data_IF_810493834729
#
_entry.id   IF_810493834729
#
_cell.length_a   1.000
_cell.length_b   1.000
_cell.length_c   1.000
_cell.angle_alpha   90.00
_cell.angle_beta   90.00
_cell.angle_gamma   90.00
#
_symmetry.space_group_name_H-M   'P 1'
#
loop_
_entity.id
_entity.type
_entity.pdbx_description
1 polymer ?
2 non-polymer ?
3 water ?
#
# COMPACT_ATOMS: atom_id res chain seq x y z
N UNK A 1 1.33 5.82 -14.47
CA UNK A 1 1.43 5.23 -15.84
C UNK A 1 2.78 4.53 -16.01
N UNK A 2 3.26 3.93 -14.92
CA UNK A 2 4.53 3.20 -14.93
C UNK A 2 4.14 1.75 -14.62
N UNK A 3 3.14 1.58 -13.76
CA UNK A 3 2.66 0.26 -13.38
C UNK A 3 1.73 -0.26 -14.49
N UNK A 4 2.16 -1.35 -15.10
CA UNK A 4 1.45 -2.00 -16.20
C UNK A 4 0.40 -3.01 -15.72
N UNK A 5 0.27 -3.15 -14.41
CA UNK A 5 -0.69 -4.08 -13.83
C UNK A 5 -1.76 -3.34 -13.06
N UNK A 6 -3.01 -3.61 -13.40
CA UNK A 6 -4.16 -3.03 -12.73
C UNK A 6 -5.13 -4.19 -12.67
N UNK A 7 -6.02 -4.19 -11.69
CA UNK A 7 -6.97 -5.27 -11.55
C UNK A 7 -8.28 -5.04 -12.29
N UNK A 8 -8.70 -6.03 -13.07
CA UNK A 8 -9.96 -5.94 -13.79
C UNK A 8 -11.06 -6.40 -12.85
N UNK A 9 -12.16 -5.66 -12.83
CA UNK A 9 -13.29 -6.02 -11.99
C UNK A 9 -13.08 -5.89 -10.50
N UNK A 10 -12.56 -4.75 -10.06
CA UNK A 10 -12.34 -4.55 -8.64
C UNK A 10 -13.61 -4.16 -7.91
N UNK A 11 -13.97 -4.96 -6.93
CA UNK A 11 -15.14 -4.73 -6.09
C UNK A 11 -14.53 -4.24 -4.79
N UNK A 12 -14.41 -2.93 -4.67
CA UNK A 12 -13.81 -2.30 -3.50
C UNK A 12 -14.58 -2.55 -2.19
N UNK A 13 -15.75 -3.18 -2.27
CA UNK A 13 -16.55 -3.50 -1.08
C UNK A 13 -15.98 -4.75 -0.42
N UNK A 14 -15.42 -5.64 -1.23
CA UNK A 14 -14.84 -6.89 -0.76
C UNK A 14 -13.44 -6.75 -0.15
N UNK A 15 -12.80 -5.60 -0.32
CA UNK A 15 -11.46 -5.39 0.25
C UNK A 15 -11.58 -4.66 1.59
N UNK A 16 -12.79 -4.62 2.13
CA UNK A 16 -13.08 -3.97 3.40
C UNK A 16 -12.51 -4.77 4.57
N UNK A 17 -12.11 -4.07 5.64
CA UNK A 17 -11.60 -4.77 6.80
C UNK A 17 -10.15 -4.60 7.19
N UNK A 18 -9.68 -5.57 7.96
CA UNK A 18 -8.33 -5.64 8.50
C UNK A 18 -7.28 -6.09 7.49
N UNK A 19 -6.14 -5.40 7.48
CA UNK A 19 -5.02 -5.72 6.58
C UNK A 19 -3.67 -5.46 7.27
N UNK A 20 -2.65 -6.24 6.88
CA UNK A 20 -1.29 -6.11 7.43
C UNK A 20 -0.30 -5.83 6.30
N UNK A 21 0.59 -4.86 6.48
CA UNK A 21 1.60 -4.56 5.46
C UNK A 21 2.76 -5.55 5.64
N UNK A 22 2.69 -6.68 4.94
CA UNK A 22 3.71 -7.72 5.04
C UNK A 22 5.03 -7.32 4.39
N UNK A 23 4.96 -6.62 3.26
CA UNK A 23 6.16 -6.18 2.54
C UNK A 23 5.95 -4.82 1.89
N UNK A 24 7.04 -4.08 1.71
CA UNK A 24 7.03 -2.74 1.09
C UNK A 24 8.22 -2.62 0.17
N UNK A 25 8.09 -1.80 -0.87
CA UNK A 25 9.18 -1.58 -1.82
C UNK A 25 9.02 -0.18 -2.40
N UNK A 26 10.14 0.49 -2.64
CA UNK A 26 10.11 1.84 -3.18
C UNK A 26 11.22 1.99 -4.20
N UNK A 27 11.07 2.98 -5.07
CA UNK A 27 12.05 3.25 -6.11
C UNK A 27 13.24 4.03 -5.56
N UNK A 28 13.09 4.51 -4.33
CA UNK A 28 14.13 5.30 -3.69
C UNK A 28 14.32 4.77 -2.26
N UNK A 29 15.58 4.55 -1.88
CA UNK A 29 15.92 4.04 -0.54
C UNK A 29 15.44 4.99 0.57
N UNK A 30 15.50 6.29 0.30
CA UNK A 30 15.10 7.33 1.25
C UNK A 30 13.60 7.43 1.55
N UNK A 31 12.78 6.72 0.78
CA UNK A 31 11.35 6.75 1.00
C UNK A 31 10.94 5.75 2.08
N UNK A 32 11.70 4.67 2.21
CA UNK A 32 11.40 3.63 3.20
C UNK A 32 12.56 3.39 4.17
N UNK A 33 13.59 4.21 4.06
CA UNK A 33 14.80 4.15 4.87
C UNK A 33 14.63 3.79 6.35
N UNK A 34 14.45 4.80 7.19
CA UNK A 34 14.28 4.59 8.62
C UNK A 34 12.79 4.54 8.95
N UNK A 35 12.50 4.37 10.24
CA UNK A 35 11.12 4.29 10.75
C UNK A 35 10.33 5.58 10.52
N UNK A 36 11.03 6.71 10.44
CA UNK A 36 10.41 8.02 10.23
C UNK A 36 10.46 8.47 8.76
N UNK A 37 10.81 7.55 7.87
CA UNK A 37 10.87 7.85 6.44
C UNK A 37 9.45 8.20 5.97
N UNK A 38 9.30 9.29 5.20
CA UNK A 38 8.02 9.79 4.66
C UNK A 38 6.94 8.79 4.23
N UNK A 39 7.32 7.79 3.44
CA UNK A 39 6.33 6.80 2.97
C UNK A 39 6.36 5.45 3.65
N UNK A 40 6.87 5.43 4.87
CA UNK A 40 6.92 4.21 5.65
C UNK A 40 5.61 4.21 6.44
N UNK A 41 4.54 3.73 5.82
CA UNK A 41 3.22 3.65 6.45
C UNK A 41 2.75 2.21 6.57
N UNK A 42 2.05 1.92 7.67
CA UNK A 42 1.54 0.58 7.95
C UNK A 42 0.02 0.60 7.90
N UNK A 43 -0.55 -0.18 6.99
CA UNK A 43 -2.00 -0.23 6.83
C UNK A 43 -2.68 -1.03 7.94
N UNK A 44 -3.72 -0.43 8.51
CA UNK A 44 -4.50 -1.04 9.59
C UNK A 44 -5.83 -1.58 9.06
N UNK A 45 -6.62 -0.68 8.49
CA UNK A 45 -7.94 -1.03 7.97
C UNK A 45 -8.30 -0.25 6.71
N UNK A 46 -9.06 -0.90 5.84
CA UNK A 46 -9.54 -0.27 4.62
C UNK A 46 -11.06 -0.21 4.75
N UNK A 47 -11.62 0.99 4.62
CA UNK A 47 -13.05 1.22 4.77
C UNK A 47 -13.68 1.91 3.57
N UNK A 48 -14.32 1.14 2.68
CA UNK A 48 -14.94 1.77 1.51
C UNK A 48 -16.25 2.48 1.89
N UNK A 49 -16.38 3.75 1.50
CA UNK A 49 -17.59 4.52 1.78
C UNK A 49 -18.68 4.15 0.77
N UNK A 50 -19.96 4.33 1.14
CA UNK A 50 -21.04 3.99 0.19
C UNK A 50 -20.97 4.75 -1.14
N UNK A 51 -20.36 5.94 -1.13
CA UNK A 51 -20.22 6.74 -2.34
C UNK A 51 -19.26 6.10 -3.35
N UNK A 52 -18.36 5.26 -2.86
CA UNK A 52 -17.40 4.60 -3.73
C UNK A 52 -15.94 4.96 -3.44
N UNK A 53 -15.73 5.85 -2.47
CA UNK A 53 -14.39 6.28 -2.08
C UNK A 53 -13.74 5.21 -1.18
N UNK A 54 -12.60 5.55 -0.59
CA UNK A 54 -11.90 4.60 0.26
C UNK A 54 -11.18 5.25 1.44
N UNK A 55 -11.67 5.00 2.65
CA UNK A 55 -11.06 5.53 3.87
C UNK A 55 -9.96 4.57 4.29
N UNK A 56 -8.74 5.07 4.35
CA UNK A 56 -7.58 4.27 4.73
C UNK A 56 -7.13 4.64 6.13
N UNK A 57 -7.03 3.63 6.99
CA UNK A 57 -6.55 3.83 8.36
C UNK A 57 -5.15 3.24 8.40
N UNK A 58 -4.15 4.08 8.68
CA UNK A 58 -2.77 3.62 8.74
C UNK A 58 -2.01 4.20 9.93
N UNK A 59 -0.85 3.61 10.20
CA UNK A 59 0.04 4.03 11.27
C UNK A 59 1.34 4.49 10.62
N UNK A 60 1.89 5.58 11.12
CA UNK A 60 3.14 6.15 10.61
C UNK A 60 3.88 6.71 11.82
N UNK A 61 5.20 6.59 11.83
CA UNK A 61 6.02 7.10 12.92
C UNK A 61 6.32 8.55 12.54
N UNK A 62 5.73 9.48 13.28
CA UNK A 62 5.91 10.91 13.02
C UNK A 62 6.92 11.59 13.94
N UNK A 63 6.45 11.92 15.14
CA UNK A 63 7.28 12.58 16.14
C UNK A 63 8.29 11.56 16.67
N UNK A 64 7.91 10.90 17.75
CA UNK A 64 8.73 9.87 18.38
C UNK A 64 7.68 8.93 18.98
N UNK A 65 6.58 8.80 18.25
CA UNK A 65 5.44 7.97 18.63
C UNK A 65 4.78 7.38 17.39
N UNK A 66 4.08 6.27 17.58
CA UNK A 66 3.37 5.60 16.49
C UNK A 66 2.00 6.26 16.35
N UNK A 67 1.90 7.17 15.39
CA UNK A 67 0.67 7.90 15.13
C UNK A 67 -0.29 7.14 14.22
N UNK A 68 -1.59 7.38 14.42
CA UNK A 68 -2.62 6.75 13.61
C UNK A 68 -3.26 7.81 12.73
N UNK A 69 -3.11 7.66 11.42
CA UNK A 69 -3.68 8.62 10.49
C UNK A 69 -4.84 8.04 9.71
N UNK A 70 -5.69 8.91 9.19
CA UNK A 70 -6.85 8.49 8.41
C UNK A 70 -6.87 9.27 7.11
N UNK A 71 -6.55 8.57 6.03
CA UNK A 71 -6.48 9.15 4.69
C UNK A 71 -7.68 8.70 3.87
N UNK A 72 -8.12 9.53 2.94
CA UNK A 72 -9.25 9.19 2.08
C UNK A 72 -8.72 9.14 0.66
N UNK A 73 -9.06 8.06 -0.02
CA UNK A 73 -8.66 7.86 -1.40
C UNK A 73 -9.97 7.92 -2.17
N UNK A 74 -10.12 8.97 -2.97
CA UNK A 74 -11.33 9.19 -3.77
C UNK A 74 -11.26 8.40 -5.08
N UNK A 75 -12.40 7.93 -5.55
CA UNK A 75 -12.44 7.16 -6.79
C UNK A 75 -12.26 8.03 -8.03
N UNK A 76 -11.93 7.39 -9.14
CA UNK A 76 -11.76 8.06 -10.43
C UNK A 76 -12.59 7.27 -11.44
N UNK A 77 -12.37 7.50 -12.73
CA UNK A 77 -13.09 6.80 -13.78
C UNK A 77 -12.72 5.31 -13.86
N UNK A 78 -11.46 5.00 -13.57
CA UNK A 78 -10.97 3.62 -13.60
C UNK A 78 -11.18 3.03 -12.20
N UNK A 79 -11.96 1.94 -12.09
CA UNK A 79 -12.26 1.27 -10.82
C UNK A 79 -11.10 0.78 -9.94
N UNK A 80 -9.90 0.70 -10.51
CA UNK A 80 -8.73 0.24 -9.76
C UNK A 80 -7.80 1.38 -9.38
N UNK A 81 -8.14 2.60 -9.78
CA UNK A 81 -7.31 3.77 -9.48
C UNK A 81 -8.02 4.78 -8.59
N UNK A 82 -7.32 5.25 -7.56
CA UNK A 82 -7.86 6.22 -6.61
C UNK A 82 -6.90 7.40 -6.49
N UNK A 83 -7.39 8.52 -5.97
CA UNK A 83 -6.60 9.74 -5.81
C UNK A 83 -6.60 10.23 -4.36
N UNK A 84 -5.43 10.63 -3.86
CA UNK A 84 -5.29 11.15 -2.50
C UNK A 84 -4.98 12.65 -2.65
N UNK A 85 -5.41 13.46 -1.68
CA UNK A 85 -5.25 14.93 -1.75
C UNK A 85 -4.04 15.58 -1.06
N UNK A 86 -3.40 16.49 -1.80
CA UNK A 86 -2.23 17.28 -1.37
C UNK A 86 -1.61 17.99 -2.59
N UNK A 87 -0.48 18.68 -2.38
CA UNK A 87 0.24 19.37 -3.48
C UNK A 87 0.85 18.29 -4.35
N UNK A 88 0.82 17.08 -3.81
CA UNK A 88 1.33 15.89 -4.46
C UNK A 88 0.12 15.22 -5.12
N UNK A 89 0.15 15.09 -6.44
CA UNK A 89 -0.94 14.46 -7.20
C UNK A 89 -0.73 12.95 -7.17
N UNK A 90 -0.95 12.35 -6.01
CA UNK A 90 -0.75 10.91 -5.84
C UNK A 90 -1.91 10.03 -6.28
N UNK A 91 -1.57 8.94 -6.94
CA UNK A 91 -2.53 7.96 -7.43
C UNK A 91 -2.21 6.61 -6.80
N UNK A 92 -3.24 5.94 -6.32
CA UNK A 92 -3.09 4.62 -5.71
C UNK A 92 -3.66 3.68 -6.75
N UNK A 93 -2.99 2.56 -6.98
CA UNK A 93 -3.43 1.58 -7.97
C UNK A 93 -3.43 0.19 -7.35
N UNK A 94 -4.54 -0.53 -7.49
CA UNK A 94 -4.64 -1.89 -6.97
C UNK A 94 -4.26 -2.78 -8.14
N UNK A 95 -3.17 -3.53 -7.99
CA UNK A 95 -2.68 -4.41 -9.05
C UNK A 95 -3.33 -5.79 -9.08
N UNK A 96 -3.50 -6.39 -7.91
CA UNK A 96 -4.08 -7.72 -7.82
C UNK A 96 -4.62 -7.94 -6.41
N UNK A 97 -5.59 -8.84 -6.28
CA UNK A 97 -6.19 -9.19 -4.99
C UNK A 97 -7.16 -10.34 -5.17
N UNK A 98 -7.21 -11.23 -4.18
CA UNK A 98 -8.13 -12.36 -4.19
C UNK A 98 -9.18 -12.10 -3.09
N UNK A 99 -9.07 -10.92 -2.49
CA UNK A 99 -9.95 -10.43 -1.43
C UNK A 99 -9.85 -11.13 -0.07
N UNK A 100 -9.66 -12.45 -0.09
CA UNK A 100 -9.57 -13.28 1.12
C UNK A 100 -8.17 -13.43 1.74
N UNK A 101 -7.12 -13.28 0.93
CA UNK A 101 -5.75 -13.43 1.42
C UNK A 101 -4.87 -12.18 1.29
N UNK A 102 -4.63 -11.74 0.06
CA UNK A 102 -3.74 -10.60 -0.20
C UNK A 102 -4.32 -9.48 -1.07
N UNK A 103 -3.53 -8.43 -1.23
CA UNK A 103 -3.85 -7.25 -2.04
C UNK A 103 -2.53 -6.57 -2.31
N UNK A 104 -2.24 -6.29 -3.58
CA UNK A 104 -1.00 -5.61 -3.96
C UNK A 104 -1.39 -4.23 -4.49
N UNK A 105 -0.69 -3.19 -4.07
CA UNK A 105 -0.98 -1.84 -4.55
C UNK A 105 0.29 -1.03 -4.64
N UNK A 106 0.26 -0.01 -5.48
CA UNK A 106 1.40 0.87 -5.66
C UNK A 106 0.86 2.27 -5.54
N UNK A 107 1.75 3.21 -5.24
CA UNK A 107 1.39 4.60 -5.07
C UNK A 107 2.45 5.39 -5.83
N UNK A 108 2.06 6.49 -6.47
CA UNK A 108 2.99 7.30 -7.26
C UNK A 108 2.47 8.71 -7.53
N UNK A 109 3.38 9.67 -7.74
CA UNK A 109 3.00 11.06 -8.04
C UNK A 109 2.80 11.09 -9.55
N UNK A 110 1.79 11.81 -10.03
CA UNK A 110 1.51 11.89 -11.46
C UNK A 110 2.49 12.77 -12.26
N UNK A 111 3.40 13.46 -11.57
CA UNK A 111 4.38 14.34 -12.22
C UNK A 111 5.82 13.88 -11.97
N UNK A 112 6.14 13.51 -10.74
CA UNK A 112 7.47 12.98 -10.42
C UNK A 112 7.13 11.60 -9.84
N UNK A 113 6.60 10.71 -10.71
CA UNK A 113 6.15 9.33 -10.45
C UNK A 113 7.20 8.34 -10.00
N UNK A 114 8.27 8.26 -10.78
CA UNK A 114 9.35 7.33 -10.51
C UNK A 114 10.08 7.52 -9.21
N UNK A 115 9.95 8.69 -8.61
CA UNK A 115 10.64 8.99 -7.36
C UNK A 115 9.59 9.01 -6.29
N UNK A 116 8.43 8.46 -6.65
CA UNK A 116 7.30 8.41 -5.77
C UNK A 116 6.78 6.97 -5.73
N UNK A 117 7.23 6.12 -6.64
CA UNK A 117 6.74 4.75 -6.64
C UNK A 117 7.07 4.01 -5.34
N UNK A 118 6.01 3.62 -4.64
CA UNK A 118 6.07 2.87 -3.38
C UNK A 118 4.95 1.84 -3.49
N UNK A 119 5.28 0.57 -3.32
CA UNK A 119 4.29 -0.50 -3.45
C UNK A 119 4.27 -1.38 -2.20
N UNK A 120 3.15 -2.04 -1.95
CA UNK A 120 3.04 -2.90 -0.77
C UNK A 120 2.28 -4.17 -1.04
N UNK A 121 2.52 -5.14 -0.17
CA UNK A 121 1.86 -6.43 -0.21
C UNK A 121 1.09 -6.48 1.09
N UNK A 122 -0.23 -6.46 0.99
CA UNK A 122 -1.09 -6.51 2.16
C UNK A 122 -1.68 -7.90 2.28
N UNK A 123 -1.72 -8.44 3.49
CA UNK A 123 -2.30 -9.76 3.73
C UNK A 123 -3.30 -9.65 4.87
N UNK A 124 -4.27 -10.56 4.89
CA UNK A 124 -5.33 -10.57 5.90
C UNK A 124 -4.94 -11.00 7.33
N UNK A 125 -4.05 -11.98 7.45
CA UNK A 125 -3.62 -12.52 8.75
C UNK A 125 -2.13 -12.23 9.02
N UNK A 126 -1.71 -12.25 10.31
CA UNK A 126 -0.30 -11.98 10.63
C UNK A 126 0.61 -13.18 10.38
N UNK A 127 0.60 -13.67 9.14
CA UNK A 127 1.42 -14.81 8.74
C UNK A 127 2.19 -14.45 7.48
N UNK A 128 3.30 -15.13 7.25
CA UNK A 128 4.12 -14.90 6.07
C UNK A 128 3.56 -15.78 4.94
N UNK A 129 2.80 -15.16 4.03
CA UNK A 129 2.19 -15.86 2.90
C UNK A 129 3.18 -15.86 1.73
N UNK A 130 3.74 -17.03 1.43
CA UNK A 130 4.71 -17.16 0.34
C UNK A 130 4.11 -16.90 -1.04
N UNK A 131 2.89 -17.36 -1.26
CA UNK A 131 2.20 -17.19 -2.53
C UNK A 131 2.06 -15.70 -2.85
N UNK A 132 1.67 -14.93 -1.84
CA UNK A 132 1.47 -13.49 -1.97
C UNK A 132 2.78 -12.74 -2.23
N UNK A 133 3.84 -13.16 -1.55
CA UNK A 133 5.15 -12.55 -1.70
C UNK A 133 5.77 -12.87 -3.06
N UNK A 134 5.43 -14.03 -3.62
CA UNK A 134 5.94 -14.44 -4.92
C UNK A 134 5.27 -13.51 -5.95
N UNK A 135 3.96 -13.39 -5.84
CA UNK A 135 3.18 -12.54 -6.73
C UNK A 135 3.66 -11.09 -6.64
N UNK A 136 4.00 -10.66 -5.43
CA UNK A 136 4.48 -9.30 -5.21
C UNK A 136 5.81 -9.07 -5.92
N UNK A 137 6.71 -10.05 -5.85
CA UNK A 137 8.00 -9.94 -6.51
C UNK A 137 7.83 -9.98 -8.03
N UNK A 138 6.85 -10.76 -8.48
CA UNK A 138 6.56 -10.88 -9.90
C UNK A 138 6.15 -9.53 -10.47
N UNK A 139 5.26 -8.85 -9.77
CA UNK A 139 4.78 -7.54 -10.21
C UNK A 139 5.84 -6.47 -10.07
N UNK A 140 6.84 -6.74 -9.26
CA UNK A 140 7.93 -5.80 -8.99
C UNK A 140 9.13 -5.87 -9.91
N UNK A 141 9.36 -7.01 -10.55
CA UNK A 141 10.53 -7.16 -11.41
C UNK A 141 10.62 -6.19 -12.58
N UNK A 142 9.48 -5.73 -13.07
CA UNK A 142 9.44 -4.79 -14.20
C UNK A 142 9.58 -3.33 -13.76
N UNK A 143 9.52 -3.10 -12.45
CA UNK A 143 9.60 -1.75 -11.90
C UNK A 143 10.98 -1.42 -11.30
N UNK A 144 11.37 -0.13 -11.31
CA UNK A 144 12.67 0.30 -10.77
C UNK A 144 12.77 0.42 -9.24
N UNK A 145 12.67 -0.69 -8.53
CA UNK A 145 12.75 -0.67 -7.08
C UNK A 145 14.19 -0.79 -6.55
N UNK A 146 14.51 -0.01 -5.53
CA UNK A 146 15.85 -0.01 -4.95
C UNK A 146 15.92 -0.37 -3.46
N UNK A 147 14.77 -0.65 -2.86
CA UNK A 147 14.71 -1.05 -1.45
C UNK A 147 13.47 -1.93 -1.28
N UNK A 148 13.62 -3.01 -0.53
CA UNK A 148 12.52 -3.95 -0.28
C UNK A 148 12.61 -4.42 1.16
N UNK A 149 11.57 -4.13 1.94
CA UNK A 149 11.52 -4.52 3.35
C UNK A 149 10.46 -5.60 3.50
N UNK A 150 10.66 -6.48 4.47
CA UNK A 150 9.71 -7.55 4.74
C UNK A 150 9.66 -7.67 6.26
N UNK A 151 8.49 -7.98 6.80
CA UNK A 151 8.34 -8.09 8.25
C UNK A 151 7.91 -9.50 8.67
N UNK A 152 8.21 -9.88 9.91
CA UNK A 152 7.86 -11.20 10.45
C UNK A 152 6.58 -11.10 11.30
N UNK A 153 5.92 -12.24 11.58
CA UNK A 153 4.69 -12.28 12.38
C UNK A 153 4.67 -11.44 13.65
N UNK A 154 5.74 -11.53 14.43
CA UNK A 154 5.87 -10.80 15.68
C UNK A 154 5.77 -9.29 15.44
N UNK A 155 6.45 -8.80 14.40
CA UNK A 155 6.41 -7.38 14.09
C UNK A 155 5.05 -6.93 13.57
N UNK A 156 4.36 -7.81 12.86
CA UNK A 156 3.06 -7.49 12.30
C UNK A 156 2.00 -7.20 13.37
N UNK A 157 2.19 -7.78 14.55
CA UNK A 157 1.26 -7.57 15.66
C UNK A 157 1.59 -6.37 16.54
N UNK A 158 2.67 -5.67 16.24
CA UNK A 158 3.07 -4.50 17.03
C UNK A 158 2.71 -3.19 16.35
N UNK A 159 2.53 -2.15 17.15
CA UNK A 159 2.22 -0.82 16.65
C UNK A 159 3.45 -0.38 15.85
N UNK A 160 3.24 0.05 14.61
CA UNK A 160 4.32 0.50 13.72
C UNK A 160 5.40 -0.54 13.43
N UNK A 161 5.07 -1.81 13.66
CA UNK A 161 5.98 -2.92 13.45
C UNK A 161 7.25 -2.76 14.29
N UNK A 162 7.04 -2.51 15.59
CA UNK A 162 8.06 -2.29 16.61
C UNK A 162 8.68 -0.90 16.47
X LIG B 1 1.32 11.26 5.26
X LIG B 1 0.47 11.55 6.08
X LIG B 1 2.23 12.12 4.89
X LIG B 1 1.45 9.90 4.58
X LIG B 1 0.54 9.60 3.39
X LIG B 1 0.82 8.17 2.96
X LIG B 1 0.01 7.62 1.79
X LIG B 1 -0.41 6.17 2.08
X LIG B 1 -1.49 5.64 1.16
X LIG B 1 -1.89 4.21 1.47
X LIG B 1 -2.97 3.72 0.53
X LIG B 1 -3.32 2.26 0.69
X LIG B 1 -4.40 1.86 -0.30
X LIG B 1 -4.79 0.41 -0.20
X LIG B 1 -5.90 -0.10 -1.67
#
# INVERSE_FOLDING_TARGET
LIVTQTMKGLDIQKVAGTWYSLAMAASDISLLDAQSAPLRVYVEELKPTPEGDLEILLQKWENDECAQKKIIAEKTKIPAVFKIDALNENKVLVLDTDYKKYLLFCMENSAEPEQSLVCQCLVRTPEVDDEALEKFDKALKALPMHIRLSFNPTQLEEQCHI
BRC C1 OE1 OE2 C2 C3 C4 C5 C6 C7 C8 C9 C10 C11 C12 BR1
#
